data_IF_801685552819
#
_entry.id   IF_801685552819
#
_cell.length_a   1.000
_cell.length_b   1.000
_cell.length_c   1.000
_cell.angle_alpha   90.00
_cell.angle_beta   90.00
_cell.angle_gamma   90.00
#
_symmetry.space_group_name_H-M   'P 1'
#
loop_
_entity.id
_entity.type
_entity.pdbx_description
1 polymer ?
#
# COMPACT_ATOMS: atom_id res chain seq x y z
N UNK A 1 12.85 -24.56 16.53
CA UNK A 1 12.00 -23.46 16.66
C UNK A 1 12.37 -22.67 15.69
N UNK A 2 11.22 -22.23 14.30
CA UNK A 2 10.95 -21.36 13.45
C UNK A 2 11.88 -20.48 13.48
N UNK A 3 12.98 -20.15 12.23
CA UNK A 3 13.25 -18.99 11.74
C UNK A 3 12.40 -17.57 11.54
N UNK A 4 12.21 -16.39 12.39
CA UNK A 4 11.60 -15.68 11.93
C UNK A 4 12.22 -14.73 10.39
N UNK A 5 11.98 -14.24 9.77
CA UNK A 5 12.19 -13.15 9.18
C UNK A 5 13.00 -12.09 9.37
N UNK A 6 14.18 -11.94 8.41
CA UNK A 6 14.98 -10.62 9.24
C UNK A 6 14.17 -9.90 8.50
N UNK A 7 14.57 -8.25 8.77
CA UNK A 7 14.51 -6.77 8.18
C UNK A 7 15.68 -5.76 7.30
N UNK A 8 15.56 -5.67 6.73
CA UNK A 8 16.95 -5.36 6.14
C UNK A 8 17.85 -4.13 7.07
N UNK A 9 16.56 -3.68 8.05
CA UNK A 9 17.44 -2.88 9.05
C UNK A 9 18.10 -3.31 10.38
N UNK A 10 19.60 -3.30 10.41
CA UNK A 10 20.82 -3.71 11.28
C UNK A 10 21.05 -2.82 12.53
N UNK A 11 19.46 -3.32 13.07
CA UNK A 11 19.99 -2.86 14.57
C UNK A 11 21.04 -3.61 15.64
N UNK A 12 21.71 -2.59 16.23
CA UNK A 12 23.04 -2.78 17.32
C UNK A 12 22.37 -2.94 18.87
N UNK A 13 21.30 -4.18 19.39
CA UNK A 13 20.69 -3.98 20.30
C UNK A 13 21.55 -4.48 21.16
N UNK A 14 22.81 -3.84 21.56
CA UNK A 14 23.92 -4.18 22.72
C UNK A 14 23.32 -4.59 24.00
N UNK A 15 24.31 -4.47 24.99
CA UNK A 15 23.40 -4.33 26.39
C UNK A 15 22.46 -3.92 26.74
N UNK A 16 21.10 -3.17 26.34
CA UNK A 16 19.97 -2.34 26.41
C UNK A 16 18.90 -3.11 25.42
N UNK A 17 18.96 -4.45 25.27
CA UNK A 17 18.39 -5.20 24.64
C UNK A 17 16.76 -5.38 25.64
N UNK A 18 16.85 -4.56 26.90
CA UNK A 18 15.79 -5.00 27.97
C UNK A 18 15.00 -3.57 28.02
N UNK A 19 15.39 -2.39 27.53
CA UNK A 19 14.98 -1.30 27.26
C UNK A 19 13.78 -1.62 26.58
N UNK A 20 12.66 -0.76 27.24
CA UNK A 20 11.16 -0.79 25.95
C UNK A 20 11.33 0.11 25.19
N UNK A 21 10.78 -0.47 23.71
CA UNK A 21 11.25 0.21 22.69
C UNK A 21 10.67 1.91 22.52
N UNK A 22 10.84 2.69 21.74
CA UNK A 22 10.19 3.91 22.23
C UNK A 22 8.62 3.52 21.47
N UNK A 23 8.29 4.51 21.94
CA UNK A 23 6.30 4.66 21.81
C UNK A 23 6.27 5.03 20.51
N UNK A 24 5.35 3.96 19.95
CA UNK A 24 5.25 4.11 18.08
C UNK A 24 3.56 5.02 18.19
N UNK A 25 4.15 6.37 17.60
CA UNK A 25 2.76 6.91 17.62
C UNK A 25 2.71 7.66 15.92
N UNK A 26 1.67 6.92 14.93
CA UNK A 26 1.59 7.22 13.89
C UNK A 26 1.14 8.57 13.18
N UNK A 27 -0.13 9.12 14.54
CA UNK A 27 -0.43 10.61 14.27
C UNK A 27 0.46 11.58 14.77
N UNK A 28 1.88 10.94 15.15
CA UNK A 28 3.53 11.94 14.95
C UNK A 28 4.33 11.44 14.39
N UNK A 29 4.24 11.04 13.17
CA UNK A 29 5.35 9.81 12.04
C UNK A 29 5.90 9.29 13.06
N UNK A 30 5.76 8.62 14.57
CA UNK A 30 6.71 8.05 15.20
C UNK A 30 6.82 6.79 14.95
N UNK A 31 6.96 6.29 13.66
CA UNK A 31 6.71 5.15 13.41
C UNK A 31 7.72 3.97 13.69
N UNK A 32 7.59 2.50 13.55
CA UNK A 32 8.41 1.83 14.63
C UNK A 32 9.36 1.94 13.24
N UNK A 33 10.66 1.63 14.07
CA UNK A 33 12.39 1.67 13.07
C UNK A 33 12.63 0.93 12.29
N UNK A 34 11.44 0.03 12.31
CA UNK A 34 11.67 -0.98 10.78
C UNK A 34 10.93 0.14 9.32
N UNK A 35 10.11 1.25 9.74
CA UNK A 35 9.45 1.87 8.82
C UNK A 35 9.72 3.58 8.83
N UNK A 36 11.24 3.40 8.90
CA UNK A 36 11.75 4.87 9.19
C UNK A 36 11.71 5.27 7.65
N UNK A 37 11.86 6.77 7.17
CA UNK A 37 11.42 7.54 6.38
C UNK A 37 12.79 6.97 5.09
N UNK A 38 14.44 6.81 5.27
CA UNK A 38 15.21 6.21 4.88
C UNK A 38 15.46 4.74 4.99
N UNK A 39 15.28 3.65 4.22
CA UNK A 39 15.28 2.40 4.08
C UNK A 39 16.39 2.04 3.25
N UNK A 40 17.07 0.98 3.35
CA UNK A 40 17.92 0.35 2.80
C UNK A 40 17.51 -1.14 2.17
N UNK A 41 17.61 -1.20 0.78
CA UNK A 41 16.90 -2.34 -0.22
C UNK A 41 17.82 -3.29 -0.32
N UNK A 42 17.72 -4.41 -0.47
CA UNK A 42 18.38 -5.58 -0.23
C UNK A 42 19.92 -5.29 -1.26
N UNK A 43 20.03 -4.49 -2.40
CA UNK A 43 21.34 -4.29 -2.82
C UNK A 43 22.11 -3.30 -2.01
N UNK A 44 21.80 -2.96 -0.71
CA UNK A 44 22.58 -2.30 -0.25
C UNK A 44 22.29 -0.47 -0.76
N UNK A 45 21.28 -0.03 -1.26
CA UNK A 45 20.59 1.26 -1.96
C UNK A 45 19.84 1.97 -0.96
N UNK A 46 19.89 3.18 -1.04
CA UNK A 46 18.89 3.93 0.35
C UNK A 46 17.60 4.38 -0.94
N UNK A 47 16.60 3.94 -0.06
CA UNK A 47 15.37 4.20 -1.01
C UNK A 47 14.47 4.77 0.37
N UNK A 48 13.48 5.52 0.02
CA UNK A 48 12.38 5.91 0.77
C UNK A 48 11.13 5.16 0.91
N UNK A 49 10.91 5.23 2.14
CA UNK A 49 9.79 4.51 2.82
C UNK A 49 8.90 4.28 1.75
N UNK A 50 8.37 2.68 1.40
CA UNK A 50 7.32 2.79 0.34
C UNK A 50 6.01 2.50 1.09
N UNK A 51 5.10 3.65 1.19
CA UNK A 51 3.70 3.64 1.26
C UNK A 51 2.97 3.54 0.31
N UNK A 52 1.55 2.34 0.77
CA UNK A 52 0.59 2.02 -0.60
C UNK A 52 -0.57 2.49 0.16
N UNK A 53 -1.68 3.25 -0.93
CA UNK A 53 -2.77 3.34 -0.28
C UNK A 53 -3.93 2.25 -0.72
N UNK A 54 -5.26 1.79 -0.45
CA UNK A 54 -5.73 0.97 -0.41
C UNK A 54 -5.84 0.52 -2.17
N UNK A 55 -6.00 1.41 -2.66
CA UNK A 55 -6.18 1.08 -4.53
C UNK A 55 -4.89 0.63 -4.70
N UNK A 56 -3.70 1.43 -4.86
CA UNK A 56 -2.42 0.42 -5.12
C UNK A 56 -2.23 -0.94 -4.68
N UNK A 57 -2.21 -0.93 -2.97
CA UNK A 57 -1.97 -1.89 -2.50
C UNK A 57 -2.84 -3.50 -3.22
N UNK A 58 -4.50 -2.90 -3.77
CA UNK A 58 -5.11 -3.96 -4.11
C UNK A 58 -4.80 -4.11 -6.12
N UNK A 59 -4.34 -3.16 -6.61
CA UNK A 59 -3.67 -3.75 -7.81
C UNK A 59 -2.49 -4.46 -7.77
N UNK A 60 -1.24 -3.81 -7.18
CA UNK A 60 -0.05 -4.52 -6.55
C UNK A 60 -0.15 -5.86 -6.06
N UNK A 61 -0.91 -6.31 -5.61
CA UNK A 61 -1.15 -8.03 -4.91
C UNK A 61 -1.88 -8.60 -5.79
N UNK A 62 -3.06 -7.83 -6.89
CA UNK A 62 -3.39 -8.51 -7.68
C UNK A 62 -2.25 -8.77 -9.13
N UNK A 63 -2.06 -8.24 -9.25
CA UNK A 63 -0.63 -8.06 -9.93
C UNK A 63 0.30 -9.05 -9.68
N UNK A 64 1.06 -8.74 -9.26
CA UNK A 64 1.82 -10.34 -8.37
C UNK A 64 1.54 -11.88 -7.79
N UNK A 65 0.07 -12.20 -8.05
CA UNK A 65 -1.08 -13.32 -7.70
C UNK A 65 -0.89 -13.90 -9.48
N UNK A 66 -1.49 -12.97 -10.11
CA UNK A 66 -1.73 -13.13 -11.26
C UNK A 66 -0.38 -13.51 -12.28
N UNK A 67 0.64 -12.91 -11.94
CA UNK A 67 2.01 -13.27 -12.68
C UNK A 67 2.54 -14.71 -11.81
N UNK A 68 2.55 -14.81 -10.56
CA UNK A 68 3.08 -16.31 -9.60
C UNK A 68 1.79 -17.23 -10.29
N UNK A 69 0.68 -16.72 -10.63
CA UNK A 69 -0.59 -18.23 -11.57
C UNK A 69 -0.08 -18.39 -13.07
N UNK A 70 0.50 -17.34 -13.34
CA UNK A 70 0.66 -17.97 -14.83
C UNK A 70 2.17 -18.37 -14.68
N UNK A 71 3.17 -18.03 -13.95
CA UNK A 71 4.44 -19.07 -13.59
C UNK A 71 4.21 -20.26 -12.88
N UNK A 72 3.19 -20.41 -12.24
CA UNK A 72 2.67 -21.75 -12.16
C UNK A 72 2.25 -22.56 -12.93
N UNK A 73 1.44 -22.07 -13.70
CA UNK A 73 0.62 -23.01 -15.31
C UNK A 73 1.79 -23.00 -16.09
N UNK A 74 3.04 -22.16 -16.71
CA UNK A 74 3.87 -22.26 -17.44
C UNK A 74 4.66 -23.68 -16.72
N UNK A 75 5.09 -23.81 -15.10
CA UNK A 75 6.18 -24.76 -15.37
C UNK A 75 5.21 -26.04 -14.74
N UNK A 76 4.00 -26.16 -14.19
CA UNK A 76 3.30 -27.43 -14.93
C UNK A 76 2.74 -28.04 -15.99
N UNK A 77 3.15 -27.41 -17.01
CA UNK A 77 3.01 -28.12 -18.32
C UNK A 77 1.76 -27.97 -19.11
N UNK A 78 0.97 -27.22 -18.78
CA UNK A 78 -0.71 -27.75 -19.17
C UNK A 78 -0.41 -26.74 -20.91
N UNK A 79 -0.90 -27.63 -21.65
CA UNK A 79 -0.82 -27.38 -22.98
C UNK A 79 -2.04 -26.13 -23.04
N UNK A 80 -2.13 -25.62 -23.91
CA UNK A 80 -2.74 -24.30 -24.80
C UNK A 80 -4.02 -24.40 -24.78
N UNK A 81 -4.63 -25.43 -24.33
CA UNK A 81 -6.57 -25.83 -24.73
C UNK A 81 -7.10 -25.27 -23.78
N UNK A 82 -6.58 -24.76 -22.38
CA UNK A 82 -7.27 -24.10 -21.73
C UNK A 82 -7.31 -22.70 -21.23
N UNK A 83 -6.47 -22.01 -22.27
CA UNK A 83 -6.47 -20.67 -22.63
C UNK A 83 -7.45 -20.14 -22.99
N UNK A 84 -8.45 -20.69 -23.39
CA UNK A 84 -9.80 -19.89 -23.78
C UNK A 84 -10.52 -19.31 -22.95
N UNK A 85 -10.18 -19.14 -21.54
CA UNK A 85 -10.86 -18.35 -20.77
C UNK A 85 -9.77 -17.39 -20.16
N UNK A 86 -8.57 -16.89 -20.49
CA UNK A 86 -7.67 -16.60 -20.29
C UNK A 86 -8.44 -15.03 -20.41
N UNK A 87 -9.70 -14.53 -20.67
CA UNK A 87 -9.93 -13.17 -20.31
C UNK A 87 -10.92 -12.62 -19.79
N UNK A 88 -11.35 -13.35 -18.73
CA UNK A 88 -12.01 -13.57 -17.17
C UNK A 88 -10.94 -13.07 -16.43
N UNK A 89 -11.04 -11.79 -15.73
CA UNK A 89 -10.29 -11.60 -15.03
C UNK A 89 -10.68 -12.61 -13.77
N UNK A 90 -9.47 -13.19 -13.35
CA UNK A 90 -9.59 -14.06 -12.21
C UNK A 90 -10.11 -13.81 -10.83
N UNK A 91 -10.97 -14.16 -10.48
CA UNK A 91 -11.63 -13.97 -8.68
C UNK A 91 -10.66 -13.66 -7.80
N UNK A 92 -10.79 -12.81 -7.15
CA UNK A 92 -10.15 -12.68 -6.07
C UNK A 92 -9.52 -13.91 -4.92
N UNK A 93 -11.03 -15.39 -4.77
CA UNK A 93 -11.01 -16.21 -4.07
C UNK A 93 -9.89 -17.18 -5.13
N UNK A 94 -9.75 -17.12 -6.29
CA UNK A 94 -8.90 -17.68 -6.69
C UNK A 94 -7.42 -17.82 -6.67
N UNK A 95 -7.18 -15.93 -6.94
CA UNK A 95 -6.02 -15.61 -6.81
C UNK A 95 -5.54 -16.01 -5.22
N UNK A 96 -6.23 -15.38 -4.23
CA UNK A 96 -5.77 -15.69 -2.71
C UNK A 96 -5.35 -17.54 -2.79
N UNK A 97 -6.04 -18.36 -3.31
CA UNK A 97 -5.68 -19.82 -3.49
C UNK A 97 -4.38 -20.16 -3.64
N UNK A 98 -3.72 -19.19 -4.56
CA UNK A 98 -2.32 -19.21 -5.35
C UNK A 98 -0.85 -18.46 -4.27
N UNK A 99 -1.99 -18.16 -2.99
CA UNK A 99 -0.89 -17.81 -1.74
C UNK A 99 -0.14 -19.09 -1.41
N UNK A 100 1.52 -18.60 -1.42
CA UNK A 100 2.13 -20.25 -1.23
C UNK A 100 1.82 -20.66 0.39
N UNK A 101 1.05 -20.26 1.10
CA UNK A 101 1.14 -20.29 2.55
C UNK A 101 -0.76 -21.06 2.55
N UNK A 102 -0.97 -22.42 3.57
CA UNK A 102 -2.38 -22.31 3.52
C UNK A 102 -2.91 -21.68 4.36
N UNK A 103 -2.09 -20.89 5.90
CA UNK A 103 -2.48 -20.14 6.72
C UNK A 103 -2.72 -18.70 6.30
N UNK A 104 -1.73 -17.96 4.98
CA UNK A 104 -1.50 -16.96 4.74
C UNK A 104 -2.86 -16.50 3.56
N UNK A 105 -3.46 -17.94 3.29
CA UNK A 105 -4.81 -17.63 2.30
C UNK A 105 -6.33 -16.92 2.78
N UNK A 106 -6.08 -17.10 4.64
CA UNK A 106 -7.27 -16.81 4.83
C UNK A 106 -6.90 -15.39 5.56
N UNK A 107 -5.72 -14.66 5.54
CA UNK A 107 -5.72 -13.15 5.88
C UNK A 107 -5.38 -12.72 4.45
N UNK A 108 -5.15 -13.67 3.18
CA UNK A 108 -5.08 -12.36 2.36
C UNK A 108 -6.08 -12.41 1.62
N UNK A 109 -7.32 -13.75 1.93
CA UNK A 109 -8.20 -13.12 1.32
C UNK A 109 -9.19 -12.54 1.51
N UNK A 110 -9.39 -11.90 3.31
CA UNK A 110 -10.09 -10.79 4.04
C UNK A 110 -9.41 -9.81 3.52
N UNK A 111 -8.20 -9.44 3.49
CA UNK A 111 -7.30 -8.46 2.94
C UNK A 111 -7.46 -7.83 1.68
N UNK A 112 -7.78 -9.11 0.52
CA UNK A 112 -8.59 -9.12 -1.09
C UNK A 112 -9.40 -8.31 -0.88
N UNK A 113 -10.51 -9.44 -0.33
CA UNK A 113 -11.89 -8.37 0.30
C UNK A 113 -12.07 -7.02 0.61
N UNK A 114 -11.24 -6.16 1.44
CA UNK A 114 -11.47 -5.46 2.31
C UNK A 114 -11.15 -4.35 1.16
N UNK A 115 -9.56 -4.70 0.44
CA UNK A 115 -9.02 -3.82 -0.65
C UNK A 115 -10.18 -3.55 -1.76
N UNK A 116 -10.92 -4.72 -2.08
CA UNK A 116 -12.13 -4.98 -3.28
C UNK A 116 -12.83 -3.96 -2.73
N UNK A 117 -13.86 -4.07 -1.48
CA UNK A 117 -14.42 -3.43 -0.79
C UNK A 117 -14.10 -1.66 -0.92
N UNK A 118 -13.04 -1.06 0.04
CA UNK A 118 -12.96 -0.23 0.22
C UNK A 118 -11.87 0.42 -0.44
N UNK A 119 -11.29 0.22 -1.76
CA UNK A 119 -10.59 0.79 -2.66
C UNK A 119 -11.15 1.89 -3.23
N UNK A 120 -10.64 3.10 -3.45
CA UNK A 120 -11.06 4.26 -3.50
C UNK A 120 -11.14 4.59 -5.29
N UNK A 121 -9.99 4.41 -5.47
CA UNK A 121 -9.80 3.73 -7.08
C UNK A 121 -9.61 2.23 -8.28
N UNK A 122 -10.59 2.04 -8.41
CA UNK A 122 -10.65 0.62 -9.06
C UNK A 122 -9.52 0.52 -10.23
N UNK A 123 -9.74 1.28 -11.06
CA UNK A 123 -9.03 1.27 -12.29
C UNK A 123 -7.32 1.94 -12.22
N UNK A 124 -6.42 1.04 -12.87
CA UNK A 124 -5.18 1.62 -13.18
C UNK A 124 -4.66 2.35 -12.83
N UNK A 125 -5.54 3.08 -14.38
CA UNK A 125 -5.29 5.13 -15.19
C UNK A 125 -5.67 5.54 -13.99
N UNK A 126 -6.82 5.36 -13.21
CA UNK A 126 -7.26 6.61 -12.21
C UNK A 126 -6.09 6.38 -10.83
N UNK A 127 -5.62 5.31 -10.59
CA UNK A 127 -5.09 4.97 -9.17
C UNK A 127 -3.42 5.54 -9.94
N UNK A 128 -2.89 5.43 -10.53
CA UNK A 128 -1.62 6.38 -11.59
C UNK A 128 -1.61 7.83 -11.40
N UNK A 129 -3.31 8.30 -11.94
CA UNK A 129 -3.60 9.71 -11.94
C UNK A 129 -3.05 10.46 -10.77
N UNK A 130 -4.10 9.85 -9.62
CA UNK A 130 -4.25 10.05 -8.30
C UNK A 130 -2.44 10.11 -7.49
N UNK A 131 -2.09 8.61 -7.78
CA UNK A 131 -0.33 8.81 -7.12
C UNK A 131 0.48 10.01 -7.92
N UNK A 132 0.62 10.16 -9.13
CA UNK A 132 0.66 11.62 -9.93
C UNK A 132 0.74 12.94 -9.08
N UNK A 133 -0.46 12.91 -8.82
CA UNK A 133 -1.25 14.08 -7.94
C UNK A 133 -0.73 14.00 -6.64
N UNK A 134 -0.20 13.04 -5.87
CA UNK A 134 -0.23 13.33 -4.31
C UNK A 134 1.85 13.13 -3.95
N UNK A 135 2.33 12.43 -4.94
CA UNK A 135 4.04 12.29 -5.56
C UNK A 135 4.37 13.59 -6.07
N UNK A 136 3.65 14.90 -6.84
CA UNK A 136 4.28 15.74 -7.43
C UNK A 136 5.29 16.79 -6.16
N UNK A 137 6.25 17.37 -7.27
CA UNK A 137 7.09 18.19 -6.15
C UNK A 137 6.39 19.17 -5.46
N UNK A 138 5.58 19.69 -5.58
CA UNK A 138 4.84 20.50 -4.94
C UNK A 138 4.16 19.79 -3.17
N UNK A 139 4.24 18.74 -3.23
CA UNK A 139 3.71 17.41 -2.30
C UNK A 139 5.06 17.00 -1.30
N UNK A 140 6.62 16.98 -1.79
CA UNK A 140 7.78 16.51 -1.58
C UNK A 140 7.66 16.87 0.46
N UNK A 141 6.89 17.88 0.82
CA UNK A 141 6.74 17.84 2.07
C UNK A 141 6.27 16.93 3.14
N UNK A 142 5.13 16.30 2.23
CA UNK A 142 4.46 15.45 3.07
C UNK A 142 5.49 14.24 3.43
N UNK A 143 4.91 13.56 4.40
CA UNK A 143 5.72 12.03 4.57
C UNK A 143 5.09 10.75 3.62
N UNK A 144 5.59 9.89 2.96
CA UNK A 144 4.63 9.16 2.14
C UNK A 144 3.76 7.89 3.32
N UNK A 145 3.73 8.32 4.58
CA UNK A 145 2.62 7.90 5.20
C UNK A 145 1.44 8.97 5.35
N UNK A 146 1.54 10.41 5.03
CA UNK A 146 0.16 10.88 4.66
C UNK A 146 -0.27 11.46 3.57
N UNK A 147 0.52 11.06 2.54
CA UNK A 147 0.04 10.62 1.04
C UNK A 147 -0.78 9.28 0.71
N UNK A 148 -0.20 8.25 1.85
CA UNK A 148 -1.05 6.86 1.89
C UNK A 148 -2.57 7.16 2.52
N UNK A 149 -2.57 8.12 3.31
CA UNK A 149 -3.47 8.23 4.51
C UNK A 149 -4.97 9.15 3.30
N UNK A 150 -4.12 10.48 2.56
CA UNK A 150 -4.91 10.98 1.29
C UNK A 150 -5.18 10.21 0.76
N UNK A 151 -4.36 9.12 0.28
CA UNK A 151 -4.88 8.61 -1.32
C UNK A 151 -6.05 7.42 -0.75
N UNK A 152 -6.71 6.77 0.78
CA UNK A 152 -7.42 6.28 1.53
C UNK A 152 -8.63 6.41 2.10
N UNK A 153 -8.32 7.59 2.80
CA UNK A 153 -9.16 8.46 3.03
C UNK A 153 -9.96 9.11 2.47
N UNK A 154 -11.43 9.23 1.93
CA UNK A 154 -11.90 10.43 1.10
C UNK A 154 -12.80 11.60 1.85
N UNK A 155 -11.70 12.46 2.04
CA UNK A 155 -11.96 13.57 3.35
C UNK A 155 -12.50 14.42 2.13
N UNK A 156 -13.69 15.27 2.52
CA UNK A 156 -14.83 16.15 1.93
C UNK A 156 -13.63 17.38 2.26
N UNK A 157 -13.46 17.90 3.07
CA UNK A 157 -12.66 19.09 3.85
C UNK A 157 -11.35 18.95 4.56
N UNK A 158 -10.48 20.12 4.04
CA UNK A 158 -8.98 20.43 4.96
C UNK A 158 -9.06 19.98 6.13
N UNK A 159 -10.63 20.70 7.07
CA UNK A 159 -10.46 20.71 8.62
C UNK A 159 -10.62 19.12 8.78
N UNK A 160 -11.42 17.91 8.25
CA UNK A 160 -11.67 16.80 8.03
C UNK A 160 -10.20 15.80 7.78
N UNK A 161 -9.58 16.31 6.83
CA UNK A 161 -8.48 15.52 6.61
C UNK A 161 -7.33 16.11 7.67
N UNK A 162 -7.45 16.61 8.14
CA UNK A 162 -6.27 17.83 9.43
C UNK A 162 -6.65 16.83 10.82
N UNK A 163 -8.11 16.46 11.33
CA UNK A 163 -8.65 16.11 12.20
C UNK A 163 -8.43 14.36 11.95
N UNK A 164 -8.06 14.00 10.70
CA UNK A 164 -8.12 12.55 10.53
C UNK A 164 -6.49 11.91 10.31
N UNK A 165 -6.24 13.12 9.95
CA UNK A 165 -4.49 13.16 10.09
C UNK A 165 -3.73 13.96 10.60
N UNK A 166 -3.67 13.95 11.71
CA UNK A 166 -2.69 15.36 12.92
C UNK A 166 -1.80 15.71 12.31
N UNK A 167 -0.74 14.79 11.69
CA UNK A 167 0.28 15.23 11.38
C UNK A 167 0.55 16.00 10.11
N UNK A 168 -0.50 16.17 9.42
CA UNK A 168 -0.63 17.53 8.20
C UNK A 168 -0.79 18.83 8.63
N UNK A 169 -0.84 18.33 10.03
CA UNK A 169 -0.78 20.04 10.77
C UNK A 169 0.23 20.98 10.39
N UNK A 170 0.14 22.05 10.02
CA UNK A 170 1.00 23.16 9.70
C UNK A 170 1.90 22.98 8.67
N UNK A 171 1.73 21.74 7.98
CA UNK A 171 2.87 21.70 6.93
C UNK A 171 2.23 21.77 5.39
N UNK A 172 1.09 22.21 5.43
CA UNK A 172 0.46 22.76 4.00
C UNK A 172 -0.67 23.90 4.45
N UNK A 173 -0.71 24.79 3.23
CA UNK A 173 -1.87 25.50 3.50
C UNK A 173 -3.28 24.79 3.02
N UNK A 174 -4.02 25.40 3.53
CA UNK A 174 -5.49 25.18 3.49
C UNK A 174 -6.06 24.90 2.16
N UNK A 175 -5.63 25.92 1.46
CA UNK A 175 -6.00 26.16 -0.03
C UNK A 175 -5.83 25.22 -1.11
N UNK A 176 -3.92 24.97 -0.74
CA UNK A 176 -3.48 23.83 -1.26
C UNK A 176 -3.79 22.37 -1.27
N UNK A 177 -4.34 22.27 0.26
CA UNK A 177 -5.08 20.97 0.42
C UNK A 177 -6.20 20.46 -0.31
N UNK A 178 -7.10 21.41 0.34
CA UNK A 178 -8.63 21.75 -0.37
C UNK A 178 -8.64 21.42 -1.96
N UNK A 179 -7.50 22.10 -2.28
CA UNK A 179 -7.44 22.06 -4.01
C UNK A 179 -7.24 20.36 -4.07
N UNK A 180 -6.32 19.65 -4.05
CA UNK A 180 -5.93 18.25 -3.92
C UNK A 180 -6.75 17.17 -3.59
N UNK A 181 -7.82 17.51 -2.41
CA UNK A 181 -8.83 16.55 -2.02
C UNK A 181 -9.99 17.11 -3.12
N UNK A 182 -10.50 18.04 -3.67
CA UNK A 182 -11.18 18.32 -4.49
C UNK A 182 -10.51 17.41 -6.16
N UNK A 183 -9.56 17.60 -6.44
CA UNK A 183 -9.26 16.37 -7.69
C UNK A 183 -9.03 15.19 -7.48
N UNK A 184 -8.52 14.58 -6.29
CA UNK A 184 -8.83 13.48 -5.70
C UNK A 184 -10.32 12.58 -5.78
N UNK A 185 -11.33 13.92 -5.20
CA UNK A 185 -12.39 13.32 -5.43
C UNK A 185 -12.79 13.44 -6.59
N UNK A 186 -12.73 13.78 -7.69
CA UNK A 186 -13.19 14.03 -9.26
C UNK A 186 -12.16 12.41 -9.91
N UNK A 187 -11.15 11.99 -9.24
CA UNK A 187 -10.65 11.06 -9.87
C UNK A 187 -11.23 9.74 -9.25
N UNK A 188 -11.96 9.75 -8.09
CA UNK A 188 -13.02 9.18 -7.61
C UNK A 188 -13.87 8.21 -8.80
N UNK A 189 -13.36 6.93 -8.96
CA UNK A 189 -14.89 6.08 -10.07
C UNK A 189 -15.84 5.97 -9.47
N UNK A 190 -16.98 7.16 -10.02
CA UNK A 190 -18.41 6.83 -9.54
C UNK A 190 -18.74 5.49 -9.22
N UNK A 191 -19.34 5.23 -8.54
CA UNK A 191 -19.64 3.71 -8.39
C UNK A 191 -21.05 3.12 -9.25
N UNK A 192 -21.21 2.66 -9.72
CA UNK A 192 -22.45 2.03 -10.71
C UNK A 192 -23.03 1.27 -9.71
#
# INVERSE_FOLDING_TARGET
MNISTGAGVQRRRGGQSNRPEDEVNAAELKLGPEFQLDQTDNHGNHTKLITLNLSEARILIRAALKERMEMFQAMKGTDNKDKINAEADPDDEVLARMATAPGANEVLSKTLKYLSTFSRFKDAETCTAAEALLKSDDNSALHPFEIAQLGSLACEDTDEAITLIPSLNEKKDSIDLDRILEELNRLETNFP
#
